data_IF_589978746464
#
_entry.id   IF_589978746464
#
_cell.length_a   1.000
_cell.length_b   1.000
_cell.length_c   1.000
_cell.angle_alpha   90.00
_cell.angle_beta   90.00
_cell.angle_gamma   90.00
#
_symmetry.space_group_name_H-M   'P 1'
#
loop_
_entity.id
_entity.type
_entity.pdbx_description
1 polymer ?
#
# COMPACT_ATOMS: atom_id res chain seq x y z
N UNK A 1 -3.15 -10.41 9.25
CA UNK A 1 -2.38 -11.52 8.42
C UNK A 1 -1.86 -11.24 7.18
N UNK A 2 -0.71 -11.37 6.78
CA UNK A 2 0.23 -11.18 5.90
C UNK A 2 0.90 -11.63 4.85
N UNK A 3 -0.30 -11.50 3.42
CA UNK A 3 0.01 -13.11 2.52
C UNK A 3 1.22 -12.65 1.80
N UNK A 4 2.18 -13.45 1.49
CA UNK A 4 2.84 -13.93 0.56
C UNK A 4 2.34 -13.53 -1.07
N UNK A 5 3.45 -13.42 -1.77
CA UNK A 5 3.03 -12.83 -3.31
C UNK A 5 2.68 -14.61 -3.51
N UNK A 6 1.51 -14.68 -4.19
CA UNK A 6 1.62 -16.40 -4.71
C UNK A 6 0.51 -16.15 -6.25
N UNK A 7 0.67 -17.15 -6.72
CA UNK A 7 -0.31 -16.85 -8.05
C UNK A 7 -1.40 -16.43 -8.21
N UNK A 8 -2.33 -17.20 -7.02
CA UNK A 8 -3.65 -16.67 -6.85
C UNK A 8 -3.58 -15.22 -6.68
N UNK A 9 -2.83 -14.77 -6.10
CA UNK A 9 -2.64 -13.37 -5.74
C UNK A 9 -2.66 -12.32 -6.83
N UNK A 10 -1.64 -12.97 -7.98
CA UNK A 10 -1.67 -12.68 -9.57
C UNK A 10 -2.79 -12.50 -9.69
N UNK A 11 -3.89 -13.75 -9.87
CA UNK A 11 -4.71 -13.29 -10.93
C UNK A 11 -5.97 -12.74 -10.42
N UNK A 12 -5.55 -12.37 -8.66
CA UNK A 12 -6.64 -11.37 -8.42
C UNK A 12 -6.55 -10.26 -8.77
N UNK A 13 -5.48 -9.78 -8.82
CA UNK A 13 -4.54 -8.41 -9.03
C UNK A 13 -5.09 -8.28 -10.95
N UNK A 14 -4.87 -9.35 -11.74
CA UNK A 14 -4.89 -9.34 -13.12
C UNK A 14 -6.45 -9.25 -13.47
N UNK A 15 -7.52 -9.29 -12.23
CA UNK A 15 -9.35 -9.47 -12.84
C UNK A 15 -9.22 -8.05 -12.24
N UNK A 16 -8.93 -6.99 -11.60
CA UNK A 16 -9.58 -5.50 -11.79
C UNK A 16 -9.66 -5.09 -12.55
N UNK A 17 -11.06 -4.32 -12.58
CA UNK A 17 -11.54 -3.68 -13.61
C UNK A 17 -12.22 -2.63 -13.10
N UNK A 18 -11.45 -2.41 -11.91
CA UNK A 18 -11.91 -1.23 -11.40
C UNK A 18 -11.80 0.42 -12.29
N UNK A 19 -12.43 1.39 -12.13
CA UNK A 19 -11.93 2.99 -13.05
C UNK A 19 -10.92 3.05 -11.87
N UNK A 20 -10.66 3.02 -10.98
CA UNK A 20 -9.41 4.26 -10.49
C UNK A 20 -9.03 2.91 -9.37
N UNK A 21 -7.21 2.37 -9.34
CA UNK A 21 -7.08 1.59 -8.67
C UNK A 21 -5.88 2.44 -8.27
N UNK A 22 -5.28 2.38 -6.41
CA UNK A 22 -4.06 2.74 -6.48
C UNK A 22 -3.02 1.82 -5.92
N UNK A 23 -1.80 1.69 -6.07
CA UNK A 23 -0.92 1.10 -5.50
C UNK A 23 0.59 1.77 -4.58
N UNK A 24 0.39 1.54 -4.28
CA UNK A 24 2.30 1.97 -3.13
C UNK A 24 3.05 0.98 -2.83
N UNK A 25 4.36 0.84 -3.09
CA UNK A 25 5.47 0.41 -2.87
C UNK A 25 6.26 1.15 -1.70
N UNK A 26 7.18 0.08 -0.92
CA UNK A 26 7.68 1.00 -0.17
C UNK A 26 8.59 -0.44 0.19
N UNK A 27 10.43 0.08 0.53
CA UNK A 27 11.38 -0.23 1.49
C UNK A 27 10.94 -0.70 2.83
N UNK A 28 11.06 -1.75 3.18
CA UNK A 28 10.78 -2.02 4.97
C UNK A 28 11.73 -2.45 5.65
N UNK A 29 11.98 -1.74 7.15
CA UNK A 29 13.22 -1.76 7.81
C UNK A 29 12.92 -3.07 8.56
N UNK A 30 13.68 -4.50 8.48
CA UNK A 30 12.98 -5.27 9.96
C UNK A 30 14.03 -5.03 10.98
N UNK A 31 14.80 -4.33 11.20
CA UNK A 31 15.52 -4.16 12.67
C UNK A 31 15.69 -2.97 13.28
N UNK A 32 15.47 -3.07 14.33
CA UNK A 32 15.60 -1.10 15.06
C UNK A 32 17.02 -0.67 15.16
N UNK A 33 17.18 0.81 14.56
CA UNK A 33 15.80 1.42 15.20
C UNK A 33 15.05 1.96 14.22
N UNK A 34 15.51 1.64 12.53
CA UNK A 34 15.11 1.74 11.51
C UNK A 34 13.21 1.73 11.22
N UNK A 35 13.53 0.30 11.99
CA UNK A 35 12.10 -0.41 11.93
C UNK A 35 10.88 0.65 11.98
N UNK A 36 11.11 1.68 13.42
CA UNK A 36 10.06 2.82 13.80
C UNK A 36 10.10 3.87 12.86
N UNK A 37 11.04 3.93 11.36
CA UNK A 37 10.68 4.98 10.43
C UNK A 37 9.69 4.64 9.20
N UNK A 38 9.30 2.82 9.11
CA UNK A 38 8.72 2.60 8.68
C UNK A 38 7.17 3.24 8.34
N UNK A 39 6.58 3.82 9.23
CA UNK A 39 5.04 4.18 9.29
C UNK A 39 5.48 5.40 9.21
N UNK A 40 6.66 6.06 9.58
CA UNK A 40 6.61 7.61 9.15
C UNK A 40 6.99 7.68 7.10
N UNK A 41 7.42 6.50 6.68
CA UNK A 41 8.21 6.52 5.28
C UNK A 41 6.74 6.22 4.48
N UNK A 42 5.57 5.39 4.97
CA UNK A 42 4.71 4.96 4.48
C UNK A 42 3.85 6.42 4.80
N UNK A 43 3.44 6.87 5.81
CA UNK A 43 2.87 8.27 5.95
C UNK A 43 3.49 8.85 4.63
N UNK A 44 4.40 9.49 4.59
CA UNK A 44 4.97 10.12 3.22
C UNK A 44 4.77 10.12 1.82
N UNK A 45 5.04 8.67 1.83
CA UNK A 45 4.27 7.47 0.45
C UNK A 45 2.58 8.07 0.24
N UNK A 46 1.83 7.96 1.15
CA UNK A 46 0.44 8.06 1.20
C UNK A 46 0.14 9.32 1.02
N UNK A 47 0.46 10.44 1.77
CA UNK A 47 0.11 11.70 0.92
C UNK A 47 0.66 11.78 -0.41
N UNK A 48 1.79 11.59 -1.02
CA UNK A 48 1.66 11.53 -2.88
C UNK A 48 1.21 10.93 -2.97
N UNK A 49 0.24 9.65 -2.54
CA UNK A 49 -0.59 8.74 -3.19
C UNK A 49 -1.83 9.65 -3.36
N UNK A 50 -2.36 10.05 -2.14
CA UNK A 50 -3.67 11.28 -1.93
C UNK A 50 -3.61 12.21 -2.96
N UNK A 51 -2.61 13.18 -2.94
CA UNK A 51 -2.66 13.88 -3.91
C UNK A 51 -2.54 13.80 -5.10
N UNK A 52 -1.97 12.90 -5.62
CA UNK A 52 -1.90 12.51 -7.22
C UNK A 52 -3.53 11.49 -7.34
N UNK A 53 -3.98 11.18 -6.60
CA UNK A 53 -5.45 10.39 -6.91
C UNK A 53 -6.33 11.85 -6.71
N UNK A 54 -6.08 12.81 -5.95
CA UNK A 54 -7.06 14.31 -6.23
C UNK A 54 -6.38 14.64 -7.17
N UNK A 55 -5.40 14.67 -8.23
CA UNK A 55 -4.93 15.43 -9.52
C UNK A 55 -5.93 14.92 -10.55
N UNK A 56 -5.75 13.62 -10.56
CA UNK A 56 -6.18 12.88 -11.96
C UNK A 56 -7.26 12.20 -11.37
N UNK A 57 -7.82 11.93 -10.49
CA UNK A 57 -9.29 11.43 -10.31
C UNK A 57 -10.18 12.41 -9.30
N UNK A 58 -10.30 13.50 -9.56
CA UNK A 58 -11.36 14.34 -8.35
C UNK A 58 -12.46 14.27 -7.73
N UNK A 59 -13.15 13.31 -9.12
CA UNK A 59 -14.67 12.95 -8.96
C UNK A 59 -14.60 11.38 -7.81
N UNK A 60 -13.57 10.92 -7.65
CA UNK A 60 -13.10 9.58 -7.25
C UNK A 60 -13.95 9.75 -5.59
N UNK A 61 -14.17 8.46 -5.27
CA UNK A 61 -14.50 8.23 -3.80
C UNK A 61 -13.54 8.42 -3.42
N UNK A 62 -12.71 9.46 -2.74
CA UNK A 62 -11.11 9.54 -2.14
C UNK A 62 -10.96 8.70 -0.76
N UNK A 63 -12.18 9.03 0.06
CA UNK A 63 -12.48 8.28 1.47
C UNK A 63 -12.17 7.10 1.18
N UNK A 64 -13.48 6.12 0.18
CA UNK A 64 -12.81 4.90 0.12
C UNK A 64 -12.19 4.79 -0.30
N UNK A 65 -10.96 4.97 -1.39
CA UNK A 65 -9.93 4.00 -1.61
C UNK A 65 -9.00 4.46 -0.54
N UNK A 66 -8.73 5.67 0.36
CA UNK A 66 -7.83 5.62 0.87
C UNK A 66 -8.31 4.79 2.45
N UNK A 67 -9.72 4.61 2.81
CA UNK A 67 -9.65 4.04 4.01
C UNK A 67 -8.44 3.01 4.36
N UNK A 68 -8.36 2.20 3.80
CA UNK A 68 -7.62 1.50 3.75
C UNK A 68 -6.38 1.14 4.31
N UNK A 69 -5.39 1.95 3.14
CA UNK A 69 -4.15 2.43 3.75
C UNK A 69 -4.14 3.48 5.04
N UNK A 70 -5.28 4.46 5.64
CA UNK A 70 -5.34 4.99 6.35
C UNK A 70 -5.25 4.05 7.84
N UNK A 71 -6.40 2.91 7.99
CA UNK A 71 -6.23 2.07 8.82
C UNK A 71 -4.81 1.18 8.81
N UNK A 72 -4.42 1.10 7.65
CA UNK A 72 -2.91 0.08 7.67
C UNK A 72 -1.79 1.16 8.58
N UNK A 73 -1.92 2.28 8.13
CA UNK A 73 -0.93 3.45 8.20
C UNK A 73 -0.78 3.18 10.40
N UNK A 74 -1.64 3.34 10.78
CA UNK A 74 -2.30 3.02 12.22
C UNK A 74 -2.35 1.53 12.87
N UNK A 75 -1.74 0.85 12.08
CA UNK A 75 -2.04 -0.93 12.46
C UNK A 75 -0.13 -0.70 13.13
N UNK A 76 -0.20 -0.66 14.57
CA UNK A 76 0.98 -0.79 15.20
C UNK A 76 1.90 -2.40 15.18
N UNK A 77 0.73 -3.38 15.20
CA UNK A 77 1.17 -4.44 15.23
C UNK A 77 1.73 -5.17 13.68
N UNK A 78 1.41 -4.92 12.64
CA UNK A 78 1.96 -4.90 11.14
C UNK A 78 3.24 -4.49 11.51
N UNK A 79 3.50 -2.89 12.08
CA UNK A 79 4.51 -1.99 12.04
C UNK A 79 5.64 -3.23 12.90
N UNK A 80 5.47 -3.78 13.58
CA UNK A 80 5.99 -4.47 14.24
C UNK A 80 6.53 -6.16 13.82
N UNK A 81 5.97 -6.02 12.60
CA UNK A 81 6.44 -7.38 11.98
C UNK A 81 6.64 -7.00 10.35
N UNK A 82 7.46 -6.33 9.82
CA UNK A 82 7.67 -5.78 8.51
C UNK A 82 8.40 -6.99 8.02
N UNK A 83 8.78 -6.97 6.53
CA UNK A 83 9.63 -8.08 5.73
C UNK A 83 10.64 -6.91 5.47
N UNK A 84 11.25 -7.47 3.58
CA UNK A 84 11.84 -6.38 3.56
C UNK A 84 11.55 -4.99 2.55
N UNK A 85 9.98 -5.07 2.06
CA UNK A 85 9.34 -4.72 1.20
C UNK A 85 8.06 -5.07 1.28
N UNK A 86 6.97 -3.69 1.37
CA UNK A 86 5.68 -3.86 1.23
C UNK A 86 5.19 -3.45 -0.62
N UNK A 87 4.25 -3.80 -0.82
CA UNK A 87 3.28 -3.47 -1.71
C UNK A 87 1.15 -3.71 -1.01
N UNK A 88 0.64 -2.56 -1.20
CA UNK A 88 -0.58 -2.14 -1.16
C UNK A 88 -1.43 -2.19 -2.25
N UNK A 89 -2.45 -2.59 -2.59
CA UNK A 89 -3.39 -2.39 -3.59
C UNK A 89 -4.68 -1.97 -3.36
N UNK A 90 -5.29 -1.23 -3.73
CA UNK A 90 -6.43 -0.75 -3.17
C UNK A 90 -7.31 -0.15 -4.60
N UNK A 91 -9.07 -0.06 -4.54
CA UNK A 91 -10.08 0.46 -5.42
C UNK A 91 -11.41 0.21 -4.47
N UNK A 92 -12.14 0.48 -4.97
CA UNK A 92 -13.49 0.76 -4.16
C UNK A 92 -13.80 -0.33 -3.52
N UNK A 93 -13.58 -1.55 -4.51
CA UNK A 93 -14.11 -2.88 -3.45
C UNK A 93 -12.95 -3.94 -2.93
N UNK A 94 -11.65 -3.24 -3.61
CA UNK A 94 -10.72 -4.51 -3.01
C UNK A 94 -9.69 -3.41 -2.20
N UNK A 95 -9.14 -4.18 -1.43
CA UNK A 95 -8.02 -3.98 -0.70
C UNK A 95 -6.81 -5.05 -0.59
N UNK A 96 -5.58 -5.08 -0.39
CA UNK A 96 -4.89 -5.80 -0.54
C UNK A 96 -3.21 -5.28 0.03
N UNK A 97 -2.67 -6.14 1.00
CA UNK A 97 -1.26 -5.85 1.47
C UNK A 97 -0.65 -6.98 1.09
N UNK A 98 0.53 -6.64 0.78
CA UNK A 98 1.83 -7.61 0.47
C UNK A 98 2.79 -7.36 1.43
N UNK A 99 3.23 -7.90 2.04
CA UNK A 99 4.72 -7.73 2.43
C UNK A 99 5.88 -9.02 1.78
N UNK A 100 7.00 -8.17 1.18
CA UNK A 100 8.14 -8.99 0.37
C UNK A 100 9.07 -8.94 0.56
N UNK A 101 10.09 -10.46 0.55
CA UNK A 101 10.90 -11.10 0.98
C UNK A 101 11.81 -9.91 0.24
N UNK A 102 12.03 -9.07 -0.41
CA UNK A 102 13.08 -8.57 -1.34
C UNK A 102 12.49 -7.02 -0.99
N UNK A 103 13.43 -6.20 -1.05
CA UNK A 103 13.26 -4.81 -1.09
C UNK A 103 12.67 -3.99 -2.18
N UNK A 104 11.94 -3.12 -2.12
CA UNK A 104 11.02 -2.30 -3.56
C UNK A 104 11.24 -0.81 -3.71
N UNK A 105 11.80 -0.07 -4.46
CA UNK A 105 11.24 1.47 -4.22
C UNK A 105 10.59 1.46 -3.92
N UNK A 106 10.48 2.80 -3.41
CA UNK A 106 9.20 3.73 -3.13
C UNK A 106 8.73 4.42 -4.25
N UNK A 107 7.72 3.87 -3.93
CA UNK A 107 6.64 4.73 -5.30
C UNK A 107 5.30 4.67 -5.23
N UNK A 108 4.20 5.26 -5.61
CA UNK A 108 3.11 5.56 -5.78
C UNK A 108 2.69 5.67 -7.25
N UNK A 109 1.54 4.62 -7.56
CA UNK A 109 0.44 4.84 -8.39
C UNK A 109 -0.99 5.36 -8.57
N UNK A 110 -1.48 5.96 -9.28
CA UNK A 110 -2.76 6.33 -9.53
C UNK A 110 -2.90 6.12 -10.90
N UNK A 111 -4.16 4.45 -11.20
CA UNK A 111 -4.55 4.30 -12.60
C UNK A 111 -5.41 4.29 -12.97
#
# INVERSE_FOLDING_TARGET
MSEQLSNNTINELMNIQDTVCLSLYMPTHRSFPQRNENPILFKNLLSELSEKLQQQYPDANHAKLMQGFEKLQDDQEFWQHPQNGLAVFATDAFFKVLQLEQPVAGRTFVC
#
